data_IF_121099939509
#
_entry.id   IF_121099939509
#
_cell.length_a   1.000
_cell.length_b   1.000
_cell.length_c   1.000
_cell.angle_alpha   90.00
_cell.angle_beta   90.00
_cell.angle_gamma   90.00
#
_symmetry.space_group_name_H-M   'P 1'
#
loop_
_entity.id
_entity.type
_entity.pdbx_description
1 polymer ?
#
# COMPACT_ATOMS: atom_id res chain seq x y z
N UNK A 1 19.92 0.37 -10.37
CA UNK A 1 20.62 1.76 -9.78
C UNK A 1 20.66 0.92 -7.88
N UNK A 2 21.73 1.88 -7.67
CA UNK A 2 22.03 1.31 -5.78
C UNK A 2 21.03 1.98 -4.92
N UNK A 3 20.91 1.30 -4.07
CA UNK A 3 20.01 2.26 -3.23
C UNK A 3 19.57 3.26 -2.78
N UNK A 4 21.31 3.74 -2.36
CA UNK A 4 21.38 4.90 -1.60
C UNK A 4 21.61 6.24 -2.98
N UNK A 5 21.33 6.01 -4.52
CA UNK A 5 21.41 6.59 -5.63
C UNK A 5 19.88 6.55 -5.95
N UNK A 6 18.88 5.58 -5.74
CA UNK A 6 17.59 5.73 -5.88
C UNK A 6 16.94 7.03 -5.27
N UNK A 7 17.56 6.57 -3.59
CA UNK A 7 16.51 7.69 -2.62
C UNK A 7 17.25 8.81 -2.85
N UNK A 8 18.67 9.16 -3.28
CA UNK A 8 19.14 10.43 -3.30
C UNK A 8 18.30 11.50 -4.43
N UNK A 9 17.77 10.55 -5.50
CA UNK A 9 17.33 10.66 -6.28
C UNK A 9 15.51 11.27 -6.28
N UNK A 10 15.00 10.40 -5.36
CA UNK A 10 13.88 10.42 -5.56
C UNK A 10 13.43 11.71 -4.35
N UNK A 11 14.55 12.15 -3.60
CA UNK A 11 14.05 13.00 -3.03
C UNK A 11 14.83 14.53 -3.54
N UNK A 12 15.62 14.50 -4.59
CA UNK A 12 15.50 15.66 -5.40
C UNK A 12 14.43 16.07 -6.55
N UNK A 13 14.07 14.37 -6.63
CA UNK A 13 12.38 14.63 -7.13
C UNK A 13 11.47 15.45 -6.76
N UNK A 14 11.73 15.16 -5.32
CA UNK A 14 10.55 15.85 -4.14
C UNK A 14 10.82 17.39 -4.03
N UNK A 15 11.72 18.06 -4.28
CA UNK A 15 12.22 19.04 -3.71
C UNK A 15 12.29 20.09 -4.89
N UNK A 16 12.25 19.56 -6.42
CA UNK A 16 12.39 20.37 -7.66
C UNK A 16 10.80 20.62 -7.63
N UNK A 17 10.13 19.28 -7.10
CA UNK A 17 8.48 19.44 -7.49
C UNK A 17 7.96 19.66 -6.33
N UNK A 18 8.38 20.24 -5.25
CA UNK A 18 7.41 21.27 -3.67
C UNK A 18 6.54 19.97 -3.34
N UNK A 19 7.06 18.75 -3.67
CA UNK A 19 6.34 17.79 -3.26
C UNK A 19 6.38 17.47 -1.15
N UNK A 20 5.15 17.94 -0.87
CA UNK A 20 4.74 17.88 0.42
C UNK A 20 4.31 16.80 0.78
N UNK A 21 5.85 15.96 1.31
CA UNK A 21 5.60 14.85 2.28
C UNK A 21 6.13 14.70 3.65
N UNK A 22 5.63 16.06 4.27
CA UNK A 22 5.24 15.86 5.71
C UNK A 22 4.15 14.69 6.10
N UNK A 23 4.40 14.42 7.49
CA UNK A 23 3.28 13.50 7.36
C UNK A 23 1.92 14.81 7.71
N UNK A 24 1.07 14.30 6.92
CA UNK A 24 0.07 14.90 6.54
C UNK A 24 -0.91 14.20 7.25
N UNK A 25 -1.87 14.05 7.76
CA UNK A 25 -2.78 13.51 8.44
C UNK A 25 -4.00 13.21 7.71
N UNK A 26 -4.16 13.94 6.63
CA UNK A 26 -5.07 14.17 5.56
C UNK A 26 -4.96 13.41 4.77
N UNK A 27 -5.75 11.93 4.30
CA UNK A 27 -5.94 11.09 3.25
C UNK A 27 -5.37 11.19 1.91
N UNK A 28 -6.21 12.58 1.28
CA UNK A 28 -6.43 13.34 0.04
C UNK A 28 -4.50 14.01 -0.10
N UNK A 29 -4.17 14.39 0.85
CA UNK A 29 -2.87 15.55 0.83
C UNK A 29 -2.04 14.10 0.33
N UNK A 30 -1.91 12.83 1.33
CA UNK A 30 -1.01 11.92 1.12
C UNK A 30 -1.48 11.12 -0.51
N UNK A 31 -2.58 10.70 -0.89
CA UNK A 31 -2.80 10.58 -2.01
C UNK A 31 -2.36 11.43 -3.38
N UNK A 32 -2.43 12.11 -2.84
CA UNK A 32 -2.17 13.36 -4.00
C UNK A 32 -0.80 13.74 -4.25
N UNK A 33 0.29 13.62 -2.88
CA UNK A 33 1.45 13.65 -2.75
C UNK A 33 2.67 12.21 -3.67
N UNK A 34 1.69 11.17 -3.54
CA UNK A 34 1.86 10.22 -4.04
C UNK A 34 0.99 9.97 -5.94
N UNK A 35 0.75 10.39 -6.02
CA UNK A 35 0.74 10.81 -7.51
C UNK A 35 1.56 12.00 -8.15
N UNK A 36 1.74 12.95 -7.54
CA UNK A 36 3.08 13.47 -7.74
C UNK A 36 3.80 13.22 -7.69
N UNK A 37 4.00 12.27 -6.56
CA UNK A 37 5.59 11.47 -6.62
C UNK A 37 6.11 10.69 -7.95
N UNK A 38 4.91 9.88 -8.24
CA UNK A 38 5.13 9.07 -9.44
C UNK A 38 5.18 9.89 -10.64
N UNK A 39 4.38 10.83 -10.61
CA UNK A 39 4.50 12.07 -12.30
C UNK A 39 6.11 12.38 -12.36
N UNK A 40 6.35 12.99 -11.06
CA UNK A 40 7.67 13.27 -11.04
C UNK A 40 9.14 12.05 -11.93
N UNK A 41 8.93 11.01 -11.28
CA UNK A 41 9.71 9.95 -11.68
C UNK A 41 8.89 9.37 -13.05
N UNK A 42 8.13 9.41 -13.68
CA UNK A 42 7.97 9.10 -15.21
C UNK A 42 8.20 9.88 -15.81
N UNK A 43 8.37 11.69 -15.61
CA UNK A 43 9.03 12.67 -16.06
C UNK A 43 10.34 12.53 -16.29
N UNK A 44 11.15 11.72 -15.33
CA UNK A 44 12.43 12.04 -15.06
C UNK A 44 13.21 11.02 -16.33
N UNK A 45 14.12 11.44 -16.90
CA UNK A 45 15.26 10.21 -17.38
C UNK A 45 16.04 9.77 -16.84
N UNK A 46 16.35 9.97 -15.22
CA UNK A 46 17.58 9.25 -14.56
C UNK A 46 16.51 8.50 -13.73
N UNK A 47 14.97 8.16 -14.04
CA UNK A 47 14.62 7.48 -12.88
C UNK A 47 13.56 5.99 -14.04
N UNK A 48 13.95 5.05 -13.88
CA UNK A 48 13.31 3.91 -14.31
C UNK A 48 11.92 3.46 -13.24
N UNK A 49 10.82 3.60 -13.21
CA UNK A 49 9.51 3.31 -12.50
C UNK A 49 9.72 1.48 -13.11
N UNK A 50 9.83 1.36 -11.89
CA UNK A 50 9.80 -0.43 -12.16
C UNK A 50 7.76 -0.79 -12.01
N UNK A 51 7.26 -1.92 -12.60
CA UNK A 51 6.09 -2.29 -12.44
C UNK A 51 5.79 -2.66 -10.96
N UNK A 52 6.82 -2.84 -10.46
CA UNK A 52 6.37 -3.21 -8.93
C UNK A 52 5.85 -2.16 -8.08
N UNK A 53 6.88 -0.95 -8.39
CA UNK A 53 6.57 0.36 -7.74
C UNK A 53 5.21 0.68 -7.97
N UNK A 54 4.71 0.50 -9.43
CA UNK A 54 3.80 1.27 -10.12
C UNK A 54 2.48 0.43 -9.33
N UNK A 55 2.42 -0.54 -9.00
CA UNK A 55 1.65 -1.53 -8.84
C UNK A 55 0.91 -1.44 -7.18
N UNK A 56 2.00 -1.13 -6.27
CA UNK A 56 2.49 -1.16 -5.11
C UNK A 56 2.06 -0.22 -4.78
N UNK A 57 1.90 1.21 -5.32
CA UNK A 57 1.67 2.48 -5.42
C UNK A 57 0.09 3.14 -5.57
N UNK A 58 -0.68 2.14 -6.43
CA UNK A 58 -1.89 1.63 -6.87
C UNK A 58 -2.89 1.30 -5.55
N UNK A 59 -1.75 -0.31 -5.21
CA UNK A 59 -2.89 -0.74 -3.75
C UNK A 59 -3.01 0.30 -2.67
N UNK A 60 -1.60 1.06 -2.69
CA UNK A 60 -1.56 1.50 -1.39
C UNK A 60 -2.71 3.14 -1.56
N UNK A 61 -2.44 3.48 -2.78
CA UNK A 61 -3.64 4.71 -2.95
C UNK A 61 -5.06 3.91 -2.72
N UNK A 62 -5.48 2.82 -3.12
CA UNK A 62 -6.71 2.00 -3.00
C UNK A 62 -6.89 2.00 -1.27
N UNK A 63 -5.64 1.53 -0.94
CA UNK A 63 -6.09 1.66 0.61
C UNK A 63 -6.32 2.74 1.63
N UNK A 64 -5.63 3.45 1.01
CA UNK A 64 -6.17 5.23 1.43
C UNK A 64 -7.38 5.54 1.29
N UNK A 65 -8.17 5.10 -0.43
CA UNK A 65 -9.26 5.74 -0.79
C UNK A 65 -10.14 4.82 0.41
N UNK A 66 -9.84 3.91 0.59
CA UNK A 66 -11.04 2.59 1.21
C UNK A 66 -10.90 3.34 2.71
N UNK A 67 -9.85 4.03 3.21
CA UNK A 67 -10.00 4.10 4.65
C UNK A 67 -10.88 5.51 5.07
N UNK A 68 -11.29 6.18 4.37
CA UNK A 68 -12.14 7.47 3.71
C UNK A 68 -13.79 7.20 4.07
N UNK A 69 -14.19 5.25 3.55
CA UNK A 69 -15.57 5.20 3.23
C UNK A 69 -15.47 3.73 4.22
N UNK A 70 -14.51 3.24 5.11
CA UNK A 70 -14.71 1.96 4.98
C UNK A 70 -13.68 1.77 6.43
N UNK A 71 -14.07 0.86 7.46
CA UNK A 71 -13.06 0.18 8.75
C UNK A 71 -12.32 -0.54 8.46
N UNK A 72 -12.56 -1.43 7.43
CA UNK A 72 -12.03 -2.78 6.80
C UNK A 72 -11.65 -2.96 5.73
N UNK A 73 -10.94 -3.46 5.18
CA UNK A 73 -10.66 -3.69 3.81
C UNK A 73 -11.64 -4.80 3.04
N UNK A 74 -11.79 -4.48 1.87
CA UNK A 74 -12.55 -5.12 0.84
C UNK A 74 -11.93 -6.66 0.87
N UNK A 75 -12.32 -7.82 0.52
CA UNK A 75 -11.84 -9.10 -0.34
C UNK A 75 -11.24 -8.33 -1.37
N UNK A 76 -11.73 -8.14 -2.45
CA UNK A 76 -10.51 -7.40 -3.47
C UNK A 76 -9.24 -7.06 -2.83
N UNK A 77 -9.02 -6.23 -2.02
CA UNK A 77 -8.30 -5.31 -1.71
C UNK A 77 -7.30 -6.25 -0.91
N UNK A 78 -7.69 -7.06 -0.15
CA UNK A 78 -6.83 -8.46 1.24
C UNK A 78 -6.09 -9.07 -0.52
N UNK A 79 -6.73 -9.54 -1.27
CA UNK A 79 -6.10 -10.11 -2.88
C UNK A 79 -5.11 -9.39 -3.14
N UNK A 80 -5.07 -8.18 -3.63
CA UNK A 80 -4.38 -7.30 -4.38
C UNK A 80 -3.20 -7.13 -3.28
N UNK A 81 -2.95 -6.90 -1.99
CA UNK A 81 -2.32 -6.66 -0.74
C UNK A 81 -1.34 -8.22 -1.28
N UNK A 82 -1.74 -9.14 -0.96
CA UNK A 82 -1.03 -10.65 -1.13
C UNK A 82 -0.68 -10.51 -2.43
N UNK A 83 -0.91 -10.48 -3.61
CA UNK A 83 -0.71 -10.70 -5.04
C UNK A 83 0.60 -9.72 -5.15
N UNK A 84 0.47 -8.34 -4.72
CA UNK A 84 1.87 -7.54 -5.01
C UNK A 84 2.95 -7.63 -3.75
N UNK A 85 2.96 -8.55 -2.88
CA UNK A 85 3.80 -8.78 -2.31
C UNK A 85 4.35 -7.74 -0.97
N UNK A 86 2.63 -6.97 -0.70
CA UNK A 86 2.42 -5.99 -0.28
C UNK A 86 2.55 -6.61 1.30
N UNK A 87 2.01 -7.47 1.70
CA UNK A 87 1.62 -8.35 2.92
C UNK A 87 1.24 -9.89 2.23
N UNK A 88 2.17 -10.54 3.13
CA UNK A 88 2.35 -12.12 2.77
C UNK A 88 0.89 -12.59 3.40
N UNK A 89 0.94 -13.87 2.54
CA UNK A 89 -0.07 -14.65 3.56
C UNK A 89 -0.41 -15.32 4.88
N UNK A 90 1.10 -15.64 5.52
CA UNK A 90 1.15 -15.88 6.96
C UNK A 90 0.94 -14.65 7.56
N UNK A 91 1.49 -13.65 7.41
CA UNK A 91 1.40 -12.06 8.10
C UNK A 91 -0.42 -12.10 8.33
N UNK A 92 -1.33 -12.56 6.95
CA UNK A 92 -2.60 -12.22 7.07
C UNK A 92 -2.70 -13.51 8.13
N UNK A 93 -2.75 -14.34 7.88
CA UNK A 93 -3.04 -15.55 8.73
C UNK A 93 -2.93 -15.37 10.49
N UNK A 94 -1.55 -14.84 10.59
CA UNK A 94 -0.99 -14.51 12.15
C UNK A 94 -1.83 -13.03 12.60
N UNK A 95 -2.21 -12.34 11.78
CA UNK A 95 -3.40 -11.56 12.22
C UNK A 95 -4.62 -11.76 12.54
N UNK A 96 -5.01 -13.04 11.90
CA UNK A 96 -6.75 -13.30 11.99
C UNK A 96 -6.45 -13.86 13.29
N UNK A 97 -5.26 -14.73 13.51
CA UNK A 97 -5.53 -15.43 14.97
C UNK A 97 -5.06 -14.47 15.89
N UNK A 98 -4.01 -13.48 15.98
CA UNK A 98 -3.57 -12.76 17.01
C UNK A 98 -4.66 -11.50 16.92
N UNK A 99 -4.97 -10.71 16.12
CA UNK A 99 -6.15 -9.74 16.73
C UNK A 99 -7.53 -10.14 16.81
N UNK A 100 -7.70 -10.99 16.23
CA UNK A 100 -9.34 -11.73 15.73
C UNK A 100 -9.85 -12.85 16.20
N UNK A 101 -8.95 -13.66 16.67
CA UNK A 101 -9.05 -14.93 17.10
C UNK A 101 -9.76 -15.53 16.21
N UNK A 102 -9.48 -15.41 15.14
CA UNK A 102 -10.45 -16.04 13.38
C UNK A 102 -9.08 -17.38 13.62
N UNK A 103 -9.30 -18.83 13.57
CA UNK A 103 -8.29 -19.53 13.83
C UNK A 103 -8.40 -20.22 12.06
N UNK A 104 -8.37 -19.31 10.98
CA UNK A 104 -8.00 -19.76 9.55
C UNK A 104 -7.20 -19.36 9.10
N UNK A 105 -6.18 -19.89 8.41
CA UNK A 105 -5.28 -19.45 7.86
C UNK A 105 -5.89 -18.58 6.33
N UNK A 106 -4.59 -17.79 5.78
CA UNK A 106 -5.19 -17.03 4.86
C UNK A 106 -5.89 -17.94 3.42
N UNK A 107 -5.75 -18.64 3.36
CA UNK A 107 -6.37 -19.77 2.55
C UNK A 107 -7.92 -20.15 2.72
N UNK A 108 -7.81 -20.18 3.81
CA UNK A 108 -8.80 -21.43 4.30
C UNK A 108 -9.77 -19.37 4.65
N UNK A 109 -9.63 -18.54 5.37
CA UNK A 109 -9.88 -17.31 5.44
C UNK A 109 -11.10 -16.75 3.58
N UNK A 110 -10.28 -17.11 2.95
CA UNK A 110 -9.95 -16.21 1.35
C UNK A 110 -11.27 -17.14 1.21
N UNK A 111 -11.43 -18.73 1.12
CA UNK A 111 -12.33 -19.57 0.98
C UNK A 111 -14.05 -18.85 1.24
N UNK A 112 -14.11 -18.38 2.37
CA UNK A 112 -15.22 -17.65 2.58
C UNK A 112 -16.04 -16.85 1.72
N UNK A 113 -15.06 -15.96 1.09
CA UNK A 113 -15.02 -15.32 -0.04
C UNK A 113 -15.21 -15.97 -1.59
N UNK A 114 -15.17 -16.62 -1.56
CA UNK A 114 -15.34 -17.49 -2.79
C UNK A 114 -17.52 -17.62 -3.47
N UNK A 115 -17.41 -16.71 -4.28
CA UNK A 115 -18.33 -16.49 -5.44
C UNK A 115 -18.76 -14.78 -4.83
N UNK A 116 -18.26 -14.24 -3.60
CA UNK A 116 -18.73 -13.37 -3.44
C UNK A 116 -18.40 -12.29 -4.40
N UNK A 117 -18.72 -10.70 -3.95
CA UNK A 117 -18.05 -9.54 -5.06
C UNK A 117 -16.79 -9.20 -4.38
N UNK A 118 -16.17 -8.40 -5.13
CA UNK A 118 -14.89 -8.27 -4.64
C UNK A 118 -14.80 -6.92 -3.99
N UNK A 119 -15.30 -6.48 -3.35
CA UNK A 119 -15.98 -5.29 -2.78
C UNK A 119 -16.66 -5.47 -1.51
N UNK A 120 -16.58 -7.17 -0.96
CA UNK A 120 -17.29 -7.70 -0.23
C UNK A 120 -16.05 -7.05 0.98
N UNK A 121 -16.70 -7.14 2.57
CA UNK A 121 -15.71 -6.55 3.36
C UNK A 121 -15.72 -7.82 4.15
N UNK A 122 -13.88 -7.64 4.68
CA UNK A 122 -13.53 -8.48 5.30
C UNK A 122 -13.63 -8.22 6.71
N UNK A 123 -13.14 -9.08 8.01
CA UNK A 123 -12.74 -8.67 9.36
C UNK A 123 -11.65 -7.62 9.87
N UNK A 124 -11.17 -7.59 8.50
CA UNK A 124 -9.69 -7.35 8.56
C UNK A 124 -9.85 -5.40 8.28
N UNK A 125 -9.30 -4.98 9.35
CA UNK A 125 -8.80 -3.32 9.98
C UNK A 125 -8.63 -2.68 8.99
N UNK A 126 -8.60 -1.62 8.35
CA UNK A 126 -7.35 -1.19 7.92
C UNK A 126 -6.56 -0.25 8.12
N UNK A 127 -6.36 0.23 9.65
CA UNK A 127 -5.64 0.31 10.17
C UNK A 127 -4.58 -0.86 10.75
N UNK A 128 -4.77 -1.86 10.67
CA UNK A 128 -4.20 -2.93 10.98
C UNK A 128 -3.31 -3.61 9.94
N UNK A 129 -3.98 -3.41 8.82
CA UNK A 129 -2.99 -3.37 7.52
C UNK A 129 -1.74 -2.41 7.60
N UNK A 130 -2.20 -1.46 7.63
CA UNK A 130 -1.45 -0.12 7.78
C UNK A 130 0.03 -0.24 8.42
N UNK A 131 -0.71 -0.77 9.81
CA UNK A 131 1.04 -1.40 10.80
C UNK A 131 1.47 -2.07 9.53
N UNK A 132 0.88 -3.63 9.52
CA UNK A 132 1.74 -4.69 8.51
C UNK A 132 2.41 -4.26 7.40
N UNK A 133 2.01 -2.86 6.75
CA UNK A 133 2.76 -2.59 5.86
C UNK A 133 3.34 -1.38 5.09
N UNK A 134 3.03 -0.41 6.11
CA UNK A 134 3.65 1.17 5.42
C UNK A 134 5.12 1.26 5.34
N UNK A 135 6.26 0.53 6.48
CA UNK A 135 7.32 0.80 6.04
C UNK A 135 7.96 -0.11 4.47
N UNK A 136 6.97 -1.30 4.47
CA UNK A 136 7.71 -1.78 3.23
C UNK A 136 7.11 -0.75 1.85
N UNK A 137 5.64 -0.26 1.99
CA UNK A 137 5.41 0.54 0.93
C UNK A 137 6.66 1.76 0.86
N UNK A 138 6.83 2.55 1.80
CA UNK A 138 7.67 3.60 1.83
C UNK A 138 9.04 3.15 1.32
N UNK A 139 9.60 2.09 1.47
CA UNK A 139 11.00 1.47 1.41
C UNK A 139 10.58 1.59 -0.45
N UNK A 140 9.53 0.56 -1.13
CA UNK A 140 9.41 0.42 -2.76
C UNK A 140 8.95 1.52 -3.32
N UNK A 141 8.53 2.74 -2.55
CA UNK A 141 8.47 3.91 -3.36
C UNK A 141 9.38 5.51 -3.00
N UNK A 142 9.67 4.57 -1.74
CA UNK A 142 11.50 5.69 -1.60
C UNK A 142 11.39 6.65 -1.16
N UNK A 143 9.92 6.84 -0.16
CA UNK A 143 9.50 8.08 0.56
C UNK A 143 8.75 7.92 1.55
N UNK A 144 8.81 8.49 2.23
CA UNK A 144 7.57 8.85 3.56
C UNK A 144 6.74 9.26 3.51
N UNK A 145 5.18 8.70 3.64
CA UNK A 145 4.40 8.90 3.16
C UNK A 145 2.93 9.10 4.08
#
# INVERSE_FOLDING_TARGET
MKKEKRISLVKSLIEENKIDISKDDKTENQIRNLLLLQKAKQKSELYKMDEKEINVTRVWCDLLISSVFSETISYGLMLRLVENGIVTESEISELLEDKYNIKKDYEWYSEDFMGCELDESTDIRIEDVWELCAERVEKVVGAKI
#
